data_IF_034181120327
#
_entry.id   IF_034181120327
#
_cell.length_a   1.000
_cell.length_b   1.000
_cell.length_c   1.000
_cell.angle_alpha   90.00
_cell.angle_beta   90.00
_cell.angle_gamma   90.00
#
_symmetry.space_group_name_H-M   'P 1'
#
loop_
_entity.id
_entity.type
_entity.pdbx_description
1 polymer ?
#
# COMPACT_ATOMS: atom_id res chain seq x y z
N UNK A 1 -14.43 -14.94 -0.09
CA UNK A 1 -13.20 -13.57 0.29
C UNK A 1 -14.09 -12.45 1.03
N UNK A 2 -13.98 -11.85 2.19
CA UNK A 2 -14.51 -10.95 2.62
C UNK A 2 -13.62 -9.96 3.26
N UNK A 3 -13.23 -8.62 2.18
CA UNK A 3 -12.39 -7.45 2.94
C UNK A 3 -13.09 -7.07 3.46
N UNK A 4 -12.79 -6.76 5.62
CA UNK A 4 -13.55 -5.75 6.04
C UNK A 4 -12.91 -4.23 5.91
N UNK A 5 -12.47 -4.30 5.00
CA UNK A 5 -11.87 -2.84 4.84
C UNK A 5 -12.26 -2.45 3.73
N UNK A 6 -13.84 -1.70 3.57
CA UNK A 6 -14.37 -1.42 2.31
C UNK A 6 -14.06 -0.01 1.70
N UNK A 7 -14.35 0.70 0.62
CA UNK A 7 -14.46 1.45 0.42
C UNK A 7 -15.76 2.56 1.04
N UNK A 8 -15.15 3.82 1.39
CA UNK A 8 -15.67 4.95 2.11
C UNK A 8 -15.97 4.29 3.59
N UNK A 9 -15.19 3.64 4.46
CA UNK A 9 -14.44 3.47 5.58
C UNK A 9 -13.26 3.84 5.88
N UNK A 10 -12.96 4.58 7.25
CA UNK A 10 -11.21 5.23 7.48
C UNK A 10 -10.43 3.76 7.86
N UNK A 11 -9.41 4.17 6.83
CA UNK A 11 -8.30 3.06 7.24
C UNK A 11 -7.78 2.83 9.04
N UNK A 12 -7.96 1.66 9.45
CA UNK A 12 -7.03 1.41 10.94
C UNK A 12 -5.74 1.79 10.65
N UNK A 13 -5.32 2.45 11.58
CA UNK A 13 -3.84 3.01 12.10
C UNK A 13 -3.14 1.73 12.27
N UNK A 14 -1.98 1.59 12.15
CA UNK A 14 -0.64 0.98 12.25
C UNK A 14 0.46 1.47 12.69
N UNK A 15 1.34 0.82 13.11
CA UNK A 15 2.39 0.83 13.42
C UNK A 15 3.72 -0.09 12.64
N UNK A 16 4.78 -0.53 12.03
CA UNK A 16 5.07 -1.30 12.20
C UNK A 16 6.91 -1.25 11.59
N UNK A 17 8.22 -1.96 11.57
CA UNK A 17 9.40 -0.98 11.37
C UNK A 17 9.14 -1.12 9.89
N UNK A 18 10.13 -0.39 9.09
CA UNK A 18 10.44 -0.49 7.85
C UNK A 18 11.94 -0.97 7.74
N UNK A 19 12.30 -1.48 6.54
CA UNK A 19 13.73 -1.96 6.21
C UNK A 19 14.99 -1.59 6.82
N UNK A 20 15.01 -0.52 7.80
CA UNK A 20 16.25 -0.10 8.24
C UNK A 20 15.64 -0.27 10.10
N UNK A 21 14.98 -0.70 10.38
CA UNK A 21 14.04 -1.10 11.68
C UNK A 21 13.26 0.28 12.07
N UNK A 22 13.28 1.20 10.99
CA UNK A 22 12.93 2.14 11.69
C UNK A 22 11.00 2.32 12.08
N UNK A 23 10.92 2.86 13.50
CA UNK A 23 9.06 2.21 13.29
C UNK A 23 8.57 3.99 12.21
N UNK A 24 7.62 3.08 11.58
CA UNK A 24 6.31 3.77 10.48
C UNK A 24 5.51 3.76 11.45
N UNK A 25 4.48 4.57 11.71
CA UNK A 25 3.24 4.61 11.69
C UNK A 25 2.40 5.57 10.88
N UNK A 26 1.55 4.95 10.13
CA UNK A 26 0.01 5.72 9.45
C UNK A 26 -0.50 6.86 9.60
N UNK A 27 -0.17 6.92 10.95
CA UNK A 27 -1.15 7.97 11.56
C UNK A 27 0.27 9.11 11.20
N UNK A 28 1.32 8.95 11.27
CA UNK A 28 2.02 10.54 11.08
C UNK A 28 1.67 10.88 9.62
N UNK A 29 1.14 10.40 8.67
CA UNK A 29 0.96 10.88 7.28
C UNK A 29 -0.66 11.36 7.31
N UNK A 30 -1.39 11.19 8.52
CA UNK A 30 -2.44 11.67 8.33
C UNK A 30 -2.95 13.30 8.69
N UNK A 31 -3.61 13.53 7.82
CA UNK A 31 -3.78 15.36 7.43
C UNK A 31 -2.73 15.72 6.45
N UNK A 32 -1.70 14.80 6.29
CA UNK A 32 -1.02 15.40 5.53
C UNK A 32 -0.23 14.71 3.79
N UNK A 33 -0.74 14.10 3.84
CA UNK A 33 -0.52 12.76 2.40
C UNK A 33 -2.01 12.10 2.27
N UNK A 34 -1.87 11.68 0.83
CA UNK A 34 -2.97 10.56 0.97
C UNK A 34 -1.65 9.21 0.91
N UNK A 35 -2.79 8.23 1.53
CA UNK A 35 -1.81 6.99 1.47
C UNK A 35 -2.41 6.27 0.91
N UNK A 36 -1.29 5.29 0.18
CA UNK A 36 -1.20 4.45 -1.07
C UNK A 36 -1.08 3.29 0.04
N UNK A 37 -1.60 2.13 0.24
CA UNK A 37 -1.34 0.76 0.84
C UNK A 37 -1.13 0.00 0.09
N UNK A 38 -0.05 -0.82 -0.29
CA UNK A 38 0.38 -2.48 -0.75
C UNK A 38 0.50 -3.21 0.76
N UNK A 39 -0.44 -4.31 -0.06
CA UNK A 39 0.25 -5.92 0.81
C UNK A 39 0.44 -6.80 -0.13
N UNK A 40 1.90 -7.38 -0.36
CA UNK A 40 2.05 -8.77 -1.34
C UNK A 40 1.68 -9.86 -0.15
N UNK A 41 1.76 -11.05 -0.89
CA UNK A 41 1.41 -12.42 -0.23
C UNK A 41 2.50 -12.58 0.83
N UNK A 42 2.36 -13.58 1.44
CA UNK A 42 3.43 -14.11 2.16
C UNK A 42 4.66 -14.97 1.52
N UNK A 43 3.89 -15.30 0.37
CA UNK A 43 5.12 -16.00 -0.51
C UNK A 43 5.42 -15.27 -1.77
N UNK A 44 6.78 -14.04 -1.76
CA UNK A 44 6.84 -12.98 -2.72
C UNK A 44 7.28 -14.12 -3.90
N UNK A 45 7.43 -13.96 -4.95
CA UNK A 45 8.07 -14.52 -6.55
C UNK A 45 8.24 -12.92 -7.13
N UNK A 46 8.75 -13.95 -8.39
CA UNK A 46 9.37 -12.29 -9.12
C UNK A 46 8.40 -11.65 -9.32
N UNK A 47 6.91 -12.02 -9.85
CA UNK A 47 5.60 -11.01 -10.10
C UNK A 47 5.27 -10.11 -9.35
N UNK A 48 5.09 -10.15 -8.19
CA UNK A 48 5.34 -9.26 -6.90
C UNK A 48 6.65 -8.32 -6.77
N UNK A 49 7.74 -8.94 -6.93
CA UNK A 49 8.95 -8.26 -7.10
C UNK A 49 8.88 -7.26 -8.23
N UNK A 50 8.27 -7.53 -9.73
CA UNK A 50 8.18 -6.55 -10.62
C UNK A 50 7.04 -5.32 -10.23
N UNK A 51 5.91 -6.06 -9.20
CA UNK A 51 4.93 -5.26 -9.53
C UNK A 51 5.36 -3.95 -8.44
N UNK A 52 6.45 -4.40 -7.40
CA UNK A 52 6.23 -3.24 -6.36
C UNK A 52 7.96 -2.73 -7.07
N UNK A 53 8.15 -3.15 -8.35
CA UNK A 53 9.31 -1.88 -8.74
C UNK A 53 8.47 -0.80 -9.86
N UNK A 54 7.50 -1.71 -10.24
CA UNK A 54 6.82 -0.53 -11.06
C UNK A 54 6.03 0.34 -10.07
N UNK A 55 5.47 0.12 -9.08
CA UNK A 55 4.72 0.77 -8.10
C UNK A 55 5.57 1.91 -7.80
N UNK A 56 7.04 1.57 -7.00
CA UNK A 56 8.08 2.22 -6.95
C UNK A 56 8.25 3.53 -8.35
N UNK A 57 7.96 2.95 -9.35
CA UNK A 57 7.99 4.28 -10.67
C UNK A 57 6.94 4.78 -10.71
N UNK A 58 5.61 4.33 -10.14
CA UNK A 58 4.67 5.34 -10.67
C UNK A 58 4.22 6.29 -9.32
N UNK A 59 4.69 5.61 -8.26
CA UNK A 59 4.84 6.68 -6.90
C UNK A 59 5.49 8.01 -7.32
N UNK A 60 6.91 7.45 -7.91
CA UNK A 60 7.95 8.80 -8.47
C UNK A 60 6.63 9.62 -9.21
N UNK A 61 6.00 10.07 -9.87
CA UNK A 61 5.32 10.59 -11.30
C UNK A 61 4.69 11.32 -10.35
N UNK A 62 3.58 11.24 -8.77
CA UNK A 62 2.91 11.74 -8.26
C UNK A 62 3.63 13.07 -7.50
N UNK A 63 2.98 14.18 -7.71
CA UNK A 63 3.88 15.54 -7.50
C UNK A 63 3.51 15.23 -5.73
N UNK A 64 5.07 15.66 -5.18
CA UNK A 64 5.49 15.77 -3.71
C UNK A 64 4.41 17.18 -3.15
N UNK A 65 3.45 17.10 -1.82
CA UNK A 65 3.82 16.10 -0.80
C UNK A 65 2.66 15.46 -0.85
N UNK A 66 1.95 15.17 -1.98
CA UNK A 66 0.35 14.77 -2.40
C UNK A 66 -0.05 12.84 -1.72
N UNK A 67 1.46 12.15 -1.65
CA UNK A 67 1.32 10.90 -1.66
C UNK A 67 2.33 10.51 -0.92
N UNK A 68 2.03 9.31 0.13
CA UNK A 68 3.29 8.32 0.53
C UNK A 68 2.57 6.53 0.31
N UNK A 69 3.79 5.75 -0.06
CA UNK A 69 3.47 4.34 -0.36
C UNK A 69 3.72 3.76 0.48
N UNK A 70 3.12 2.96 1.44
CA UNK A 70 3.56 1.83 2.57
C UNK A 70 3.18 0.45 2.06
N UNK A 71 4.49 -0.02 1.90
CA UNK A 71 4.21 -1.53 1.16
C UNK A 71 4.30 -2.74 2.57
N UNK A 72 3.57 -3.97 3.18
CA UNK A 72 3.19 -4.52 4.19
C UNK A 72 3.74 -5.88 3.04
N UNK A 73 4.74 -6.33 3.83
CA UNK A 73 5.37 -7.80 3.50
C UNK A 73 5.67 -8.23 4.92
N UNK A 74 6.33 -9.70 4.63
CA UNK A 74 7.06 -10.11 5.97
C UNK A 74 8.41 -10.29 5.74
N UNK A 75 9.26 -10.18 6.98
CA UNK A 75 10.61 -9.89 6.88
C UNK A 75 11.40 -11.07 6.13
N UNK A 76 11.18 -11.81 6.14
CA UNK A 76 11.96 -12.93 4.42
C UNK A 76 11.49 -12.65 3.35
N UNK A 77 10.98 -11.92 3.11
CA UNK A 77 10.73 -11.66 1.52
C UNK A 77 12.38 -11.34 1.12
N UNK A 78 12.75 -11.73 -0.35
CA UNK A 78 13.73 -11.69 -1.07
C UNK A 78 14.23 -10.44 -0.59
N UNK A 79 15.52 -10.29 -1.44
CA UNK A 79 16.28 -8.97 -1.90
C UNK A 79 15.15 -8.03 -2.15
N UNK A 80 14.99 -6.99 -1.96
CA UNK A 80 14.11 -5.59 -2.45
C UNK A 80 14.97 -4.82 -2.83
N UNK A 81 14.42 -4.78 -4.51
CA UNK A 81 14.62 -3.96 -5.58
C UNK A 81 15.13 -2.45 -5.00
N UNK A 82 16.14 -1.84 -5.66
CA UNK A 82 15.85 -0.15 -5.35
C UNK A 82 14.69 0.40 -5.40
N UNK A 83 14.22 1.39 -4.48
CA UNK A 83 12.92 1.46 -4.21
C UNK A 83 13.16 3.47 -4.30
N UNK A 84 11.87 4.13 -4.97
CA UNK A 84 11.61 5.48 -4.54
C UNK A 84 11.88 5.45 -3.14
N UNK A 85 12.34 6.87 -2.71
CA UNK A 85 12.23 6.82 -1.02
C UNK A 85 10.73 7.34 -0.31
N UNK A 86 9.74 7.38 -1.43
CA UNK A 86 8.41 7.63 -0.47
C UNK A 86 7.58 5.97 -0.60
N UNK A 87 8.19 5.48 -1.10
CA UNK A 87 7.80 3.65 -1.13
C UNK A 87 8.70 3.45 0.17
N UNK A 88 7.92 2.95 1.47
CA UNK A 88 8.15 2.31 2.40
C UNK A 88 7.96 0.68 2.39
N UNK A 89 8.66 0.03 2.32
CA UNK A 89 8.75 -1.26 2.54
C UNK A 89 8.32 -1.29 4.39
N UNK A 90 7.12 -2.09 4.41
CA UNK A 90 6.96 -2.78 6.24
C UNK A 90 6.93 -3.77 6.40
N UNK A 91 7.54 -4.41 7.62
CA UNK A 91 7.39 -5.89 8.30
C UNK A 91 6.48 -6.07 8.78
N UNK A 92 5.57 -7.28 8.46
CA UNK A 92 3.96 -7.36 9.50
C UNK A 92 4.23 -9.08 9.59
N UNK A 93 5.49 -9.06 10.26
CA UNK A 93 5.40 -10.52 10.62
C UNK A 93 4.96 -11.44 11.28
N UNK A 94 4.11 -10.52 11.94
CA UNK A 94 2.68 -11.29 12.89
C UNK A 94 1.29 -11.40 12.63
N UNK A 95 1.45 -10.62 11.26
CA UNK A 95 0.33 -10.77 10.32
C UNK A 95 -1.08 -9.56 11.21
N UNK A 96 -0.25 -8.64 12.26
CA UNK A 96 -1.12 -8.46 12.86
C UNK A 96 -1.59 -6.94 12.56
N UNK A 97 -0.98 -6.26 11.13
CA UNK A 97 -1.62 -5.17 10.88
C UNK A 97 -2.71 -5.24 9.73
N UNK A 98 -2.11 -6.52 9.22
CA UNK A 98 -2.95 -7.33 7.82
C UNK A 98 -4.39 -7.70 8.44
N UNK A 99 -3.98 -8.29 9.80
CA UNK A 99 -5.62 -9.12 10.28
C UNK A 99 -6.02 -7.86 10.24
N UNK A 100 -5.99 -6.54 11.37
CA UNK A 100 -6.64 -4.98 11.31
C UNK A 100 -7.29 -4.67 10.12
N UNK A 101 -6.71 -4.36 9.32
CA UNK A 101 -6.78 -4.17 7.66
C UNK A 101 -7.68 -5.58 6.86
N UNK A 102 -8.01 -6.13 7.85
CA UNK A 102 -8.81 -7.29 7.23
C UNK A 102 -8.40 -7.82 5.86
N UNK A 103 -7.21 -7.81 5.59
CA UNK A 103 -5.79 -8.03 3.99
C UNK A 103 -5.97 -9.64 4.44
N UNK A 104 -6.91 -9.94 4.48
CA UNK A 104 -6.48 -11.73 4.46
C UNK A 104 -6.89 -12.14 3.06
N UNK A 105 -5.46 -12.70 1.96
CA UNK A 105 -5.85 -12.86 1.03
C UNK A 105 -5.54 -14.37 0.92
N UNK A 106 -6.20 -14.88 -0.23
CA UNK A 106 -5.83 -16.44 -0.56
C UNK A 106 -3.72 -16.67 -0.98
N UNK A 107 -3.72 -17.59 -1.09
CA UNK A 107 -2.45 -17.74 -1.69
C UNK A 107 -2.07 -17.58 -2.74
N UNK A 108 -1.08 -16.34 -2.75
CA UNK A 108 -0.45 -15.64 -3.82
C UNK A 108 -1.28 -14.28 -3.95
N UNK A 109 -2.13 -13.91 -3.57
CA UNK A 109 -3.12 -12.72 -3.50
C UNK A 109 -2.07 -11.35 -2.73
N UNK A 110 -2.15 -10.30 -3.29
CA UNK A 110 -2.11 -9.59 -2.33
C UNK A 110 -3.19 -7.99 -2.42
N UNK A 111 -3.02 -7.07 -2.07
CA UNK A 111 -3.89 -5.78 -1.68
C UNK A 111 -3.68 -4.78 -2.24
N UNK A 112 -4.25 -3.51 -2.65
CA UNK A 112 -3.99 -1.84 -2.80
C UNK A 112 -5.24 -1.49 -2.28
N UNK A 113 -4.47 -0.74 -1.56
CA UNK A 113 -5.86 0.09 -0.86
C UNK A 113 -5.51 1.88 -1.25
N UNK A 114 -6.05 2.80 -1.86
CA UNK A 114 -5.76 4.11 -1.74
C UNK A 114 -6.78 4.88 -1.04
N UNK A 115 -6.41 6.05 -0.16
CA UNK A 115 -7.13 7.17 0.79
C UNK A 115 -6.84 8.46 0.53
N UNK A 116 -7.69 8.80 0.88
CA UNK A 116 -7.52 10.35 1.16
C UNK A 116 -6.61 10.75 2.45
N UNK A 117 -6.47 12.25 2.79
CA UNK A 117 -5.46 12.52 3.88
C UNK A 117 -6.28 11.95 4.92
N UNK A 118 -7.06 12.04 5.42
CA UNK A 118 -8.00 11.75 6.76
C UNK A 118 -7.96 10.35 6.62
N UNK A 119 -7.66 9.26 6.03
CA UNK A 119 -7.62 7.66 5.97
C UNK A 119 -8.91 7.17 5.88
N UNK A 120 -9.65 8.13 5.14
CA UNK A 120 -11.45 7.69 4.20
C UNK A 120 -10.53 6.93 2.82
N UNK A 121 -11.02 5.68 2.70
CA UNK A 121 -10.91 5.00 1.54
C UNK A 121 -11.79 4.97 0.51
N UNK A 122 -11.17 5.15 -0.91
CA UNK A 122 -11.52 5.68 -1.75
C UNK A 122 -11.67 4.22 -3.20
N UNK A 123 -10.44 3.76 -2.64
CA UNK A 123 -9.90 2.09 -3.98
C UNK A 123 -9.66 1.09 -2.83
N UNK A 124 -10.02 -0.49 -3.42
CA UNK A 124 -9.82 -1.11 -2.60
C UNK A 124 -9.88 -2.22 -3.68
N UNK A 125 -8.50 -2.78 -3.83
CA UNK A 125 -8.20 -3.98 -4.77
C UNK A 125 -7.80 -5.43 -4.19
N UNK A 126 -8.40 -6.29 -4.54
CA UNK A 126 -6.97 -7.81 -4.14
C UNK A 126 -7.11 -8.31 -5.33
N UNK A 127 -6.01 -9.25 -5.60
CA UNK A 127 -5.46 -10.02 -7.09
C UNK A 127 -3.86 -10.03 -6.74
N UNK A 128 -4.15 -10.51 -8.00
CA UNK A 128 -2.65 -10.97 -8.59
C UNK A 128 -1.54 -9.92 -9.30
N UNK A 129 -0.60 -9.77 -9.43
CA UNK A 129 0.28 -8.37 -9.78
C UNK A 129 -0.66 -7.85 -11.07
N UNK A 130 -1.10 -8.61 -12.31
CA UNK A 130 -1.26 -8.40 -13.11
C UNK A 130 -2.32 -8.09 -14.00
N UNK A 131 -3.39 -8.12 -12.40
CA UNK A 131 -5.06 -7.99 -12.34
C UNK A 131 -5.14 -6.44 -12.54
N UNK A 132 -6.20 -6.18 -13.13
CA UNK A 132 -6.32 -4.66 -13.48
C UNK A 132 -6.57 -3.78 -11.94
N UNK A 133 -7.23 -4.07 -11.02
CA UNK A 133 -7.32 -3.33 -10.08
C UNK A 133 -6.01 -3.07 -9.05
N UNK A 134 -4.85 -4.06 -9.39
CA UNK A 134 -3.85 -4.20 -8.65
C UNK A 134 -2.63 -3.14 -9.61
N UNK A 135 -2.72 -2.97 -11.06
CA UNK A 135 -2.18 -2.47 -12.00
C UNK A 135 -1.60 -0.74 -11.04
N UNK A 136 -0.33 -0.29 -10.74
CA UNK A 136 0.26 0.88 -9.94
C UNK A 136 0.03 2.01 -11.27
N UNK A 137 -0.12 1.72 -12.66
CA UNK A 137 -0.45 2.64 -13.31
C UNK A 137 -1.18 3.93 -13.22
N UNK A 138 -2.56 3.53 -12.35
CA UNK A 138 -3.77 4.34 -12.39
C UNK A 138 -3.40 4.81 -10.98
N UNK A 139 -2.56 4.82 -10.09
CA UNK A 139 -2.35 5.51 -9.03
C UNK A 139 -2.44 7.16 -8.92
N UNK A 140 -1.49 7.76 -9.99
CA UNK A 140 -1.52 8.72 -10.45
C UNK A 140 -2.78 9.87 -10.54
N UNK A 141 -3.59 9.18 -11.04
CA UNK A 141 -4.93 8.80 -11.58
C UNK A 141 -5.94 9.52 -10.56
N UNK A 142 -5.80 8.40 -9.75
CA UNK A 142 -6.35 8.27 -8.09
C UNK A 142 -6.18 9.19 -7.64
N UNK A 143 -5.21 9.94 -7.10
CA UNK A 143 -4.44 10.61 -6.29
C UNK A 143 -4.97 11.74 -7.01
N UNK A 144 -4.71 12.31 -7.89
CA UNK A 144 -5.44 13.24 -9.11
C UNK A 144 -7.06 14.13 -8.77
N UNK A 145 -7.66 12.62 -8.85
CA UNK A 145 -8.74 12.50 -8.59
C UNK A 145 -9.65 12.59 -7.08
N UNK A 146 -8.95 12.29 -5.72
CA UNK A 146 -9.21 12.50 -4.48
C UNK A 146 -8.59 13.64 -4.19
N UNK A 147 -7.60 14.54 -4.51
CA UNK A 147 -7.15 15.72 -4.32
C UNK A 147 -8.56 16.80 -4.89
N UNK A 148 -8.64 16.62 -6.21
CA UNK A 148 -10.16 17.64 -6.57
C UNK A 148 -11.08 17.33 -5.47
N UNK A 149 -11.16 16.38 -5.23
CA UNK A 149 -12.76 15.64 -4.68
C UNK A 149 -12.61 16.25 -3.26
N UNK A 150 -11.29 16.40 -2.70
CA UNK A 150 -10.64 16.83 -1.05
C UNK A 150 -10.65 18.38 -0.97
N UNK A 151 -10.31 18.94 -2.11
CA UNK A 151 -9.72 20.94 -2.38
C UNK A 151 -11.19 21.41 -1.63
#
# INVERSE_FOLDING_TARGET
>A
MTIGTAQGEVLPDFTLPDTHGTSVSSRSYYMRRIMIVGAMPSTVDTDWMHWLKQLSGDVESIPEPDAVCLVLTASDCPDLPDLNPRVKVLFDDDFAARTKLNLQSDSGEGCLIVTNRHGLIYHVSTGRPHDAGMNPRDLPEWVEFIACRCS
#
